data_IF_418591443219
#
_entry.id   IF_418591443219
#
_cell.length_a   1.000
_cell.length_b   1.000
_cell.length_c   1.000
_cell.angle_alpha   90.00
_cell.angle_beta   90.00
_cell.angle_gamma   90.00
#
_symmetry.space_group_name_H-M   'P 1'
#
loop_
_entity.id
_entity.type
_entity.pdbx_description
1 polymer ?
#
# COMPACT_ATOMS: atom_id res chain seq x y z
N UNK A 1 -0.80 0.12 -22.00
CA UNK A 1 0.59 0.95 -22.90
C UNK A 1 1.16 0.14 -23.61
N UNK A 2 1.71 -1.18 -23.09
CA UNK A 2 2.50 -2.02 -24.11
C UNK A 2 1.73 -2.26 -25.62
N UNK A 3 0.16 -2.34 -25.87
CA UNK A 3 -0.38 -2.40 -26.95
C UNK A 3 -0.19 -1.42 -27.36
N UNK A 4 -0.38 -0.03 -27.28
CA UNK A 4 -0.19 1.53 -27.88
C UNK A 4 1.34 1.55 -28.40
N UNK A 5 2.38 0.90 -27.74
CA UNK A 5 3.75 1.34 -28.26
C UNK A 5 3.83 0.38 -29.70
N UNK A 6 3.40 -1.26 -29.47
CA UNK A 6 3.06 -1.80 -30.52
C UNK A 6 2.52 -1.33 -31.63
N UNK A 7 1.60 -0.85 -31.50
CA UNK A 7 0.88 -0.31 -32.54
C UNK A 7 1.80 0.90 -33.34
N UNK A 8 2.09 1.85 -32.51
CA UNK A 8 3.02 3.19 -32.66
C UNK A 8 4.44 2.57 -33.77
N UNK A 9 4.84 1.45 -33.05
CA UNK A 9 5.57 0.60 -33.82
C UNK A 9 5.48 0.66 -35.00
N UNK A 10 4.43 -0.21 -35.08
CA UNK A 10 4.02 -0.81 -36.65
C UNK A 10 3.44 0.29 -37.22
N UNK A 11 3.15 1.59 -36.68
CA UNK A 11 2.72 2.75 -37.62
C UNK A 11 4.25 3.22 -38.39
N UNK A 12 4.98 3.34 -37.29
CA UNK A 12 6.11 3.80 -38.30
C UNK A 12 6.88 2.99 -39.16
N UNK A 13 6.89 1.99 -38.91
CA UNK A 13 7.23 0.97 -40.04
C UNK A 13 6.43 0.89 -41.38
N UNK A 14 5.52 1.48 -41.44
CA UNK A 14 4.27 2.00 -42.31
C UNK A 14 4.45 2.41 -43.08
N UNK A 15 5.59 4.05 -42.51
CA UNK A 15 5.81 5.22 -43.61
C UNK A 15 4.52 5.81 -43.89
N UNK A 16 3.39 5.82 -42.84
CA UNK A 16 2.19 6.30 -43.21
C UNK A 16 2.10 7.18 -41.90
N UNK A 17 2.04 8.91 -42.44
CA UNK A 17 2.23 10.06 -41.24
C UNK A 17 0.51 10.03 -40.83
N UNK A 18 -0.66 9.59 -41.55
CA UNK A 18 -2.03 9.90 -40.79
C UNK A 18 -1.76 8.69 -39.76
N UNK A 19 -1.69 7.57 -39.80
CA UNK A 19 -1.25 6.72 -38.81
C UNK A 19 -0.66 6.50 -37.97
N UNK A 20 0.76 7.07 -38.15
CA UNK A 20 1.93 7.54 -37.36
C UNK A 20 1.48 8.73 -36.24
N UNK A 21 0.49 9.28 -36.67
CA UNK A 21 0.17 10.65 -36.06
C UNK A 21 -1.20 10.01 -35.06
N UNK A 22 -2.29 9.16 -35.85
CA UNK A 22 -2.98 8.48 -34.76
C UNK A 22 -2.74 7.75 -33.59
N UNK A 23 -1.29 7.08 -33.74
CA UNK A 23 -0.82 6.00 -32.60
C UNK A 23 0.02 7.11 -32.01
N UNK A 24 1.16 7.37 -32.36
CA UNK A 24 1.23 8.82 -31.57
C UNK A 24 0.26 9.26 -30.57
N UNK A 25 -0.97 10.01 -30.85
CA UNK A 25 -1.94 10.39 -30.31
C UNK A 25 -2.92 9.16 -28.92
N UNK A 26 -3.01 8.18 -29.47
CA UNK A 26 -3.21 6.97 -28.71
C UNK A 26 -2.20 6.85 -27.43
N UNK A 27 -0.93 6.40 -27.89
CA UNK A 27 0.02 6.44 -27.35
C UNK A 27 0.34 7.20 -25.73
N UNK A 28 0.18 8.29 -26.65
CA UNK A 28 0.29 9.57 -25.80
C UNK A 28 -0.50 9.45 -24.42
N UNK A 29 -1.99 9.49 -24.97
CA UNK A 29 -3.59 9.48 -24.34
C UNK A 29 -3.09 8.69 -23.31
N UNK A 30 -2.78 7.46 -23.64
CA UNK A 30 -2.43 5.93 -22.64
C UNK A 30 -1.34 5.98 -21.60
N UNK A 31 -0.48 6.91 -21.78
CA UNK A 31 0.56 7.26 -20.94
C UNK A 31 -0.34 8.00 -19.82
N UNK A 32 -1.01 9.06 -20.66
CA UNK A 32 -1.23 10.10 -19.66
C UNK A 32 -2.35 9.71 -18.56
N UNK A 33 -3.14 8.96 -18.69
CA UNK A 33 -4.47 8.17 -18.09
C UNK A 33 -3.60 7.37 -17.48
N UNK A 34 -2.65 6.50 -17.58
CA UNK A 34 -2.08 5.72 -16.51
C UNK A 34 -1.51 6.22 -15.73
N UNK A 35 -0.77 7.70 -16.09
CA UNK A 35 -0.13 8.39 -15.08
C UNK A 35 -1.48 8.92 -13.80
N UNK A 36 -2.51 9.30 -14.71
CA UNK A 36 -3.51 10.11 -13.70
C UNK A 36 -3.82 9.47 -12.81
N UNK A 37 -4.32 7.59 -13.29
CA UNK A 37 -4.94 7.01 -12.18
C UNK A 37 -3.90 5.89 -11.22
N UNK A 38 -2.62 6.56 -11.91
CA UNK A 38 -1.26 6.52 -10.77
C UNK A 38 -1.58 7.19 -9.48
N UNK A 39 -1.60 8.19 -9.86
CA UNK A 39 -1.44 9.37 -8.86
C UNK A 39 -2.76 9.18 -7.65
N UNK A 40 -4.27 9.19 -8.70
CA UNK A 40 -5.21 9.09 -7.96
C UNK A 40 -5.53 8.22 -6.95
N UNK A 41 -5.15 6.84 -7.48
CA UNK A 41 -4.98 5.79 -6.29
C UNK A 41 -4.34 6.06 -5.43
N UNK A 42 -2.56 6.46 -5.27
CA UNK A 42 -1.84 7.20 -4.31
C UNK A 42 -2.40 8.25 -3.52
N UNK A 43 -2.91 8.77 -3.78
CA UNK A 43 -3.50 10.18 -3.28
C UNK A 43 -4.54 9.89 -2.35
N UNK A 44 -5.74 9.08 -3.06
CA UNK A 44 -6.45 8.35 -1.99
C UNK A 44 -6.33 7.07 -1.20
N UNK A 45 -5.33 6.26 -1.50
CA UNK A 45 -4.88 5.30 -0.50
C UNK A 45 -4.22 6.43 0.89
N UNK A 46 -3.77 7.82 0.47
CA UNK A 46 -2.66 8.20 1.18
C UNK A 46 -3.73 9.10 2.48
N UNK A 47 -4.81 9.08 1.51
CA UNK A 47 -5.95 10.09 2.42
C UNK A 47 -6.65 9.44 3.44
N UNK A 48 -7.03 8.47 2.94
CA UNK A 48 -7.72 7.09 3.61
C UNK A 48 -6.88 6.51 4.47
N UNK A 49 -5.43 6.23 4.86
CA UNK A 49 -4.68 5.83 6.16
C UNK A 49 -4.24 7.24 6.35
N UNK A 50 -4.14 7.88 6.36
CA UNK A 50 -4.08 9.12 7.24
C UNK A 50 -5.41 9.55 7.99
N UNK A 51 -6.41 9.32 7.40
CA UNK A 51 -7.52 9.77 8.54
C UNK A 51 -8.06 8.76 9.35
N UNK A 52 -7.91 7.44 8.73
CA UNK A 52 -8.03 6.09 9.82
C UNK A 52 -6.74 6.34 10.96
N UNK A 53 -5.16 6.81 10.50
CA UNK A 53 -4.26 6.67 11.59
C UNK A 53 -4.88 7.59 12.82
N UNK A 54 -5.09 8.86 11.70
CA UNK A 54 -5.72 10.24 12.82
C UNK A 54 -6.87 9.80 13.77
N UNK A 55 -7.51 9.41 12.94
CA UNK A 55 -8.80 9.00 14.16
C UNK A 55 -8.95 7.85 15.04
N UNK A 56 -7.50 7.37 14.69
CA UNK A 56 -7.33 6.51 16.20
C UNK A 56 -6.20 6.47 16.80
N UNK A 57 -5.07 7.12 16.60
CA UNK A 57 -4.28 7.15 16.95
C UNK A 57 -3.48 7.59 18.95
N UNK A 58 -4.95 8.36 18.81
CA UNK A 58 -5.06 9.26 20.11
C UNK A 58 -5.71 8.29 20.80
N UNK A 59 -6.66 7.50 20.77
CA UNK A 59 -7.73 6.53 21.16
C UNK A 59 -6.76 5.35 22.17
N UNK A 60 -6.98 5.63 23.58
CA UNK A 60 -6.10 4.66 24.70
C UNK A 60 -6.43 3.27 24.13
N UNK A 61 -8.00 3.08 23.95
CA UNK A 61 -7.74 1.57 23.61
C UNK A 61 -7.63 1.11 22.17
N UNK A 62 -7.19 2.12 21.44
CA UNK A 62 -6.26 1.11 20.22
C UNK A 62 -4.74 1.23 20.10
N UNK A 63 -4.48 0.14 20.90
CA UNK A 63 -2.76 -0.18 21.30
C UNK A 63 -2.20 -0.42 19.83
N UNK A 64 -2.50 -0.49 18.28
CA UNK A 64 -2.02 -0.83 17.40
C UNK A 64 -2.43 -0.17 15.89
N UNK A 65 -2.14 -0.78 15.16
CA UNK A 65 -2.57 -1.72 13.38
C UNK A 65 -2.17 -2.33 12.76
N UNK A 66 -3.31 -3.02 12.52
CA UNK A 66 -2.94 -4.41 11.20
C UNK A 66 -3.40 -3.91 10.22
N UNK A 67 -1.87 -4.10 9.20
CA UNK A 67 -1.51 -3.98 7.68
C UNK A 67 -2.45 -4.84 6.72
N UNK A 68 -3.39 -4.30 6.32
CA UNK A 68 -4.37 -5.49 5.45
C UNK A 68 -3.94 -5.40 4.31
N UNK A 69 -3.45 -6.10 3.42
CA UNK A 69 -3.21 -6.02 1.75
C UNK A 69 -4.30 -5.73 0.86
N UNK A 70 -4.50 -4.72 -0.36
CA UNK A 70 -5.44 -4.65 -1.36
C UNK A 70 -5.97 -6.22 -1.90
N UNK A 71 -7.13 -6.35 -2.26
CA UNK A 71 -7.55 -8.04 -2.67
C UNK A 71 -6.83 -7.71 -3.73
N UNK A 72 -6.47 -6.38 -4.39
CA UNK A 72 -5.96 -6.13 -5.97
C UNK A 72 -4.29 -6.82 -6.16
N UNK A 73 -3.82 -6.97 -5.11
CA UNK A 73 -2.26 -6.70 -4.66
C UNK A 73 -1.86 -7.67 -5.80
N UNK A 74 -1.30 -7.23 -6.82
CA UNK A 74 -0.68 -7.71 -8.18
C UNK A 74 0.78 -8.98 -7.89
N UNK A 75 1.23 -8.26 -6.91
CA UNK A 75 3.16 -8.59 -7.00
C UNK A 75 3.01 -8.77 -5.47
N UNK A 76 4.31 -9.65 -5.53
CA UNK A 76 5.11 -9.69 -3.69
C UNK A 76 6.15 -8.32 -3.74
N UNK A 77 5.45 -7.72 -3.10
CA UNK A 77 6.22 -6.40 -2.35
C UNK A 77 6.96 -6.48 -0.85
N UNK A 78 7.19 -5.11 -0.39
CA UNK A 78 6.87 -5.24 1.28
C UNK A 78 5.97 -4.55 2.22
N UNK A 79 4.44 -4.51 0.89
CA UNK A 79 3.50 -4.81 1.87
C UNK A 79 3.24 -5.97 2.26
N UNK A 80 3.47 -6.85 1.42
CA UNK A 80 3.34 -8.40 2.10
C UNK A 80 4.13 -8.54 3.03
N UNK A 81 5.67 -8.39 3.42
CA UNK A 81 6.09 -8.03 4.75
C UNK A 81 5.55 -7.49 5.57
N UNK A 82 5.03 -6.26 5.53
CA UNK A 82 4.29 -5.86 6.53
C UNK A 82 2.82 -6.49 7.27
N UNK A 83 2.17 -7.38 5.82
CA UNK A 83 0.83 -7.90 6.08
C UNK A 83 1.29 -9.35 6.82
N UNK A 84 2.39 -9.90 6.57
CA UNK A 84 2.46 -11.19 6.99
C UNK A 84 3.19 -11.46 8.16
N UNK A 85 4.36 -10.65 8.37
CA UNK A 85 5.27 -10.80 9.25
C UNK A 85 4.98 -10.41 10.56
N UNK A 86 5.31 -11.01 11.50
CA UNK A 86 5.72 -10.63 13.13
C UNK A 86 6.44 -9.73 13.76
N UNK A 87 7.00 -8.70 12.89
CA UNK A 87 7.74 -7.99 13.65
C UNK A 87 8.15 -6.97 14.56
N UNK A 88 7.18 -7.26 15.38
CA UNK A 88 7.14 -6.52 16.68
C UNK A 88 6.48 -7.74 18.08
N UNK A 89 6.19 -8.84 17.50
CA UNK A 89 6.00 -9.69 18.16
C UNK A 89 4.49 -9.36 19.00
N UNK A 90 3.42 -8.95 18.32
CA UNK A 90 2.26 -8.72 18.46
C UNK A 90 1.25 -9.17 17.46
N UNK A 91 1.95 -10.23 16.49
CA UNK A 91 1.44 -11.21 15.76
C UNK A 91 1.27 -10.32 14.23
N UNK A 92 0.92 -11.51 13.30
CA UNK A 92 1.53 -11.56 12.00
C UNK A 92 0.83 -10.04 11.49
N UNK A 93 1.07 -8.99 10.61
CA UNK A 93 0.50 -7.76 10.33
C UNK A 93 0.16 -6.63 11.77
N UNK A 94 0.86 -6.86 12.80
CA UNK A 94 0.41 -6.48 14.04
C UNK A 94 1.41 -5.02 14.12
N UNK A 95 1.37 -4.00 14.22
CA UNK A 95 2.68 -2.49 14.03
C UNK A 95 1.58 -1.89 14.98
N UNK A 96 2.61 -1.74 16.73
CA UNK A 96 2.45 -0.40 17.38
C UNK A 96 2.43 0.56 16.63
N UNK A 97 1.13 1.13 17.17
CA UNK A 97 0.54 2.81 16.68
C UNK A 97 1.91 3.75 16.64
N UNK A 98 2.96 3.61 17.34
CA UNK A 98 4.07 4.24 17.61
C UNK A 98 5.08 4.06 16.12
N UNK A 99 4.69 2.70 15.61
CA UNK A 99 5.67 2.26 14.49
C UNK A 99 5.35 2.27 12.90
N UNK A 100 4.24 2.49 12.84
CA UNK A 100 3.74 2.56 12.16
C UNK A 100 4.26 3.61 10.31
N UNK A 101 4.52 2.70 9.59
CA UNK A 101 4.96 3.72 8.65
C UNK A 101 3.88 4.56 7.90
N UNK A 102 4.29 5.60 7.15
CA UNK A 102 3.64 6.58 6.60
C UNK A 102 2.92 5.53 4.91
N UNK A 103 1.55 5.64 4.95
CA UNK A 103 0.89 4.67 3.53
C UNK A 103 0.53 5.90 2.88
N UNK A 104 1.08 5.48 0.90
CA UNK A 104 1.25 4.07 1.35
C UNK A 104 2.63 4.21 1.11
N UNK A 105 3.28 3.22 0.99
CA UNK A 105 4.71 2.86 1.13
C UNK A 105 5.39 2.44 -0.29
N UNK A 106 4.76 2.77 -1.28
CA UNK A 106 5.07 2.84 -2.47
C UNK A 106 3.36 3.41 -3.56
N UNK A 107 4.23 3.69 -4.68
CA UNK A 107 2.95 4.20 -5.80
C UNK A 107 2.07 3.19 -5.90
N UNK A 108 0.62 3.14 -6.64
CA UNK A 108 -0.27 2.34 -6.85
C UNK A 108 -0.74 1.31 -5.31
N UNK A 109 0.22 1.76 -4.25
CA UNK A 109 -0.42 0.74 -2.77
C UNK A 109 -1.55 1.03 -2.44
N UNK A 110 -2.39 0.19 -2.69
CA UNK A 110 -3.82 0.19 -2.08
C UNK A 110 -4.52 -0.70 -0.49
N UNK A 111 -3.14 -0.79 -0.04
CA UNK A 111 -3.22 -1.10 1.66
C UNK A 111 -3.56 -0.58 2.22
N UNK A 112 -4.26 -1.20 3.66
CA UNK A 112 -5.38 -0.21 4.50
C UNK A 112 -4.74 -0.93 5.63
N UNK A 113 -4.51 0.17 6.82
CA UNK A 113 -4.75 0.10 8.12
C UNK A 113 -5.71 -0.13 8.88
N UNK A 114 -5.98 -0.88 9.41
CA UNK A 114 -7.18 -1.32 10.41
C UNK A 114 -6.45 -1.12 12.05
N UNK A 115 -7.61 -0.22 12.96
CA UNK A 115 -7.53 -0.10 14.26
C UNK A 115 -7.51 -1.59 15.05
N UNK A 116 -6.40 -1.93 15.78
CA UNK A 116 -6.44 -3.02 17.02
C UNK A 116 -6.81 -2.68 18.12
N UNK A 117 -8.06 -3.11 18.51
CA UNK A 117 -8.02 -2.60 20.28
C UNK A 117 -7.29 -3.25 21.29
N UNK A 118 -7.29 -2.99 22.36
CA UNK A 118 -6.98 -3.76 23.79
C UNK A 118 -7.94 -4.81 23.93
N UNK A 119 -7.44 -6.18 24.13
CA UNK A 119 -7.98 -7.25 24.04
C UNK A 119 -9.07 -7.84 22.70
N UNK A 120 -8.21 -7.79 21.40
CA UNK A 120 -8.92 -8.06 20.59
C UNK A 120 -8.04 -9.45 20.20
N UNK A 121 -8.57 -10.38 19.71
CA UNK A 121 -8.12 -11.87 18.92
C UNK A 121 -6.88 -11.72 18.22
N UNK A 122 -6.67 -10.49 17.75
CA UNK A 122 -5.48 -10.36 16.58
C UNK A 122 -4.59 -10.12 17.10
N UNK A 123 -4.58 -10.00 18.66
CA UNK A 123 -3.00 -9.43 19.40
C UNK A 123 -2.62 -10.73 20.02
N UNK A 124 -1.56 -11.78 19.78
CA UNK A 124 -0.81 -12.62 20.37
C UNK A 124 -0.32 -12.38 21.67
N UNK A 125 -1.09 -12.35 22.57
CA UNK A 125 -0.68 -12.10 23.83
C UNK A 125 0.23 -13.10 24.45
N UNK A 126 0.91 -14.14 24.43
CA UNK A 126 1.83 -14.97 24.82
C UNK A 126 3.45 -14.38 24.66
N UNK A 127 3.41 -13.28 23.72
CA UNK A 127 4.50 -12.44 23.73
C UNK A 127 4.85 -11.46 24.05
N UNK A 128 3.51 -10.59 24.39
CA UNK A 128 3.27 -9.08 24.84
C UNK A 128 3.96 -9.26 26.38
N UNK A 129 3.52 -10.23 27.36
CA UNK A 129 4.01 -10.78 28.55
C UNK A 129 5.62 -11.03 28.81
N UNK A 130 5.90 -11.63 28.10
CA UNK A 130 7.14 -11.57 28.23
C UNK A 130 8.12 -10.31 28.07
N UNK A 131 8.06 -9.58 27.53
CA UNK A 131 8.49 -8.07 27.19
C UNK A 131 8.37 -7.29 28.32
N UNK A 132 7.54 -7.65 29.42
CA UNK A 132 7.39 -6.53 30.23
C UNK A 132 7.89 -6.74 31.30
N UNK A 133 8.27 -8.23 31.38
CA UNK A 133 9.36 -8.95 32.07
C UNK A 133 10.89 -9.03 32.04
N UNK A 134 11.24 -9.06 30.74
CA UNK A 134 12.78 -8.39 30.81
C UNK A 134 12.92 -6.92 30.43
N UNK A 135 12.34 -6.57 31.20
CA UNK A 135 12.69 -4.83 30.46
C UNK A 135 12.71 -4.10 32.44
N UNK A 136 12.94 -4.98 33.52
CA UNK A 136 12.80 -5.18 34.53
C UNK A 136 14.05 -5.62 35.40
N UNK A 137 15.76 -5.00 34.80
CA UNK A 137 16.54 -5.59 35.63
C UNK A 137 17.54 -4.77 35.12
N UNK A 138 18.12 -3.25 34.95
CA UNK A 138 19.38 -2.97 35.64
C UNK A 138 19.29 -1.47 35.85
#
# INVERSE_FOLDING_TARGET
MKAAYKQLVKAIDSLDDAKINKAIHVAAYEKIRYFAERIARTETSRAWNAGVFRRWAEDTDCVAFQWKLSTTHPVTDICDLYAHADLYGMGPGIIPKDKVPVLPVHPNCMCRLRPVMTGSDLLQTEHAEDRVNKGGTD
#
